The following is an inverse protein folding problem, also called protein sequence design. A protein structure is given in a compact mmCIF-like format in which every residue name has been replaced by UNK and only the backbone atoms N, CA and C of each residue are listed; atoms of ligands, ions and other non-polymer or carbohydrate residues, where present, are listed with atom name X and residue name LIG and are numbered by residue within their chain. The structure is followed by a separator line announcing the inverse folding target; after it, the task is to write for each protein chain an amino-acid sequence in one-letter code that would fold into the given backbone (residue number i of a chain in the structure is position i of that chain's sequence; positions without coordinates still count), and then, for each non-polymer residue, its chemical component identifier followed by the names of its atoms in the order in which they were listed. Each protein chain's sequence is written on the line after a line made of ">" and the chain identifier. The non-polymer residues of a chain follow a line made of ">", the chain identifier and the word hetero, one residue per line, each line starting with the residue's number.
data_IF_605841457166
#
_entry.id   IF_605841457166
#
_cell.length_a   1.000
_cell.length_b   1.000
_cell.length_c   1.000
_cell.angle_alpha   90.00
_cell.angle_beta   90.00
_cell.angle_gamma   90.00
#
_symmetry.space_group_name_H-M   'P 1'
#
loop_
_entity.id
_entity.type
_entity.pdbx_description
1 polymer ?
#
# COMPACT_ATOMS: atom_id res chain seq x y z
N UNK A 1 17.64 50.37 -60.43
CA UNK A 1 18.42 49.41 -59.78
C UNK A 1 17.58 48.90 -58.35
N UNK A 2 17.25 48.17 -59.06
CA UNK A 2 15.99 47.41 -58.05
C UNK A 2 16.94 46.08 -56.95
N UNK A 3 16.89 46.80 -55.78
CA UNK A 3 17.34 45.46 -54.61
C UNK A 3 16.32 44.34 -54.25
N UNK A 4 16.21 43.38 -54.75
CA UNK A 4 15.74 42.26 -54.47
C UNK A 4 15.59 41.84 -52.88
N UNK A 5 14.57 41.83 -51.98
CA UNK A 5 15.05 41.18 -50.48
C UNK A 5 14.39 39.95 -50.53
N UNK A 6 15.10 39.33 -50.12
CA UNK A 6 14.96 38.26 -49.87
C UNK A 6 14.33 38.07 -48.25
N UNK A 7 13.26 37.20 -47.87
CA UNK A 7 13.09 36.99 -46.71
C UNK A 7 13.87 35.81 -46.28
N UNK A 8 14.51 36.22 -44.88
CA UNK A 8 14.71 35.15 -44.36
C UNK A 8 13.77 34.20 -43.57
N UNK A 9 13.90 32.99 -43.88
CA UNK A 9 13.18 31.75 -43.60
C UNK A 9 13.40 31.49 -42.20
N UNK A 10 13.11 31.65 -40.76
CA UNK A 10 13.87 31.07 -39.74
C UNK A 10 12.84 29.84 -39.68
N UNK A 11 13.59 28.96 -39.50
CA UNK A 11 12.60 27.81 -39.17
C UNK A 11 13.32 27.71 -37.79
N UNK A 12 12.38 27.72 -37.05
CA UNK A 12 11.89 27.42 -35.46
C UNK A 12 12.35 25.84 -35.57
N UNK A 13 13.58 25.11 -34.77
CA UNK A 13 13.40 23.77 -34.67
C UNK A 13 13.13 23.60 -33.65
N UNK A 14 11.77 23.04 -33.43
CA UNK A 14 11.06 22.98 -32.17
C UNK A 14 11.86 21.58 -31.60
N UNK A 15 12.96 21.34 -30.77
CA UNK A 15 13.17 20.14 -30.15
C UNK A 15 12.29 19.63 -29.02
N UNK A 16 11.66 18.75 -29.30
CA UNK A 16 10.48 18.11 -27.96
C UNK A 16 11.65 16.83 -27.82
N UNK A 17 12.37 17.07 -26.81
CA UNK A 17 12.90 16.55 -25.90
C UNK A 17 11.68 15.40 -25.46
N UNK A 18 11.53 14.24 -25.58
CA UNK A 18 11.01 13.13 -25.39
C UNK A 18 11.81 13.07 -23.93
N UNK A 19 11.15 13.26 -22.73
CA UNK A 19 11.75 12.31 -21.50
C UNK A 19 10.87 11.29 -21.96
N UNK A 20 11.68 9.80 -22.01
CA UNK A 20 11.42 8.94 -21.72
C UNK A 20 11.83 8.61 -20.56
N UNK A 21 10.15 8.76 -19.93
CA UNK A 21 9.65 8.78 -18.23
C UNK A 21 9.88 6.47 -18.47
N UNK A 22 10.85 6.32 -18.03
CA UNK A 22 11.24 4.82 -17.77
C UNK A 22 9.93 4.43 -16.52
N UNK A 23 8.99 4.53 -16.68
CA UNK A 23 7.75 4.25 -15.80
C UNK A 23 8.13 2.37 -15.58
N UNK A 24 8.40 2.05 -14.84
CA UNK A 24 9.10 0.46 -13.89
C UNK A 24 7.86 0.30 -14.25
N UNK A 25 6.81 -0.59 -15.48
CA UNK A 25 5.78 -0.91 -14.84
C UNK A 25 6.25 -2.21 -13.92
N UNK A 26 5.49 -1.65 -12.27
CA UNK A 26 5.29 -2.31 -12.08
C UNK A 26 4.10 -3.60 -12.13
N UNK A 27 4.23 -4.99 -11.57
CA UNK A 27 3.59 -6.29 -12.13
C UNK A 27 1.55 -5.48 -12.13
N UNK A 28 1.19 -5.65 -12.87
CA UNK A 28 -0.24 -5.07 -13.34
C UNK A 28 -0.97 -5.33 -12.40
N UNK A 29 -1.39 -4.76 -10.99
CA UNK A 29 -2.09 -4.91 -9.78
C UNK A 29 -3.11 -4.78 -10.46
N UNK A 30 -3.96 -5.79 -10.94
CA UNK A 30 -5.24 -5.76 -11.31
C UNK A 30 -5.97 -5.77 -9.58
N UNK A 31 -7.14 -4.22 -10.00
CA UNK A 31 -8.06 -4.26 -9.10
C UNK A 31 -9.40 -5.27 -9.34
N UNK A 32 -9.97 -6.06 -8.04
CA UNK A 32 -10.86 -6.55 -8.09
C UNK A 32 -12.14 -5.40 -8.86
N UNK A 33 -13.32 -6.37 -8.47
CA UNK A 33 -14.61 -5.48 -8.56
C UNK A 33 -15.43 -4.52 -7.87
N UNK A 34 -14.21 -4.31 -5.97
CA UNK A 34 -14.54 -3.93 -5.20
C UNK A 34 -13.49 -2.03 -5.31
N UNK A 35 -12.39 -2.55 -6.30
CA UNK A 35 -11.75 -1.57 -6.49
C UNK A 35 -10.06 -1.14 -5.71
N UNK A 36 -10.07 -2.72 -4.79
CA UNK A 36 -8.84 -2.86 -3.91
C UNK A 36 -8.20 -4.06 -5.32
N UNK A 37 -6.73 -3.98 -4.74
CA UNK A 37 -5.85 -5.29 -4.92
C UNK A 37 -5.90 -6.95 -3.88
N UNK A 38 -6.18 -7.63 -4.23
CA UNK A 38 -5.86 -8.61 -3.32
C UNK A 38 -4.62 -9.55 -4.08
N UNK A 39 -3.73 -9.65 -3.20
CA UNK A 39 -2.02 -10.35 -3.37
C UNK A 39 -2.44 -11.77 -2.26
N UNK A 40 -1.44 -12.08 -3.12
CA UNK A 40 -0.81 -13.56 -1.85
C UNK A 40 -0.26 -13.35 -0.78
N UNK A 41 0.05 -14.65 -0.21
CA UNK A 41 1.10 -14.21 1.11
C UNK A 41 2.55 -13.80 0.65
N UNK A 42 2.80 -14.42 -0.81
CA UNK A 42 4.42 -14.30 -1.13
C UNK A 42 4.28 -12.66 -1.59
N UNK A 43 3.32 -12.20 -2.40
CA UNK A 43 3.69 -11.15 -3.00
C UNK A 43 3.20 -9.49 -1.69
N UNK A 44 2.53 -10.28 -0.23
CA UNK A 44 2.74 -9.33 0.65
C UNK A 44 4.15 -9.49 1.54
N UNK A 45 4.79 -10.85 1.15
CA UNK A 45 6.16 -10.55 1.70
C UNK A 45 7.14 -9.66 1.18
N UNK A 46 6.69 -9.92 -0.17
CA UNK A 46 7.83 -9.05 -0.82
C UNK A 46 7.17 -7.04 -0.55
N UNK A 47 5.48 -6.94 -0.32
CA UNK A 47 5.30 -5.56 -0.42
C UNK A 47 5.54 -5.22 1.14
N UNK A 48 5.81 -5.91 2.12
CA UNK A 48 6.67 -5.85 3.28
C UNK A 48 8.11 -5.31 3.17
N UNK A 49 8.86 -6.83 2.53
CA UNK A 49 10.68 -5.74 2.24
C UNK A 49 10.12 -4.60 1.58
N UNK A 50 9.63 -4.20 0.79
CA UNK A 50 9.90 -2.82 0.05
C UNK A 50 9.18 -1.63 0.77
N UNK A 51 8.41 -2.11 2.10
CA UNK A 51 7.01 -0.79 2.28
C UNK A 51 8.21 0.28 2.31
N UNK A 52 9.20 0.39 2.84
CA UNK A 52 10.37 1.93 3.18
C UNK A 52 10.68 2.58 1.93
N UNK A 53 11.22 1.77 0.87
CA UNK A 53 11.33 2.36 -0.27
C UNK A 53 10.34 2.85 -1.16
N UNK A 54 9.05 2.11 -1.00
CA UNK A 54 7.65 2.63 -1.86
C UNK A 54 7.20 3.84 -0.63
N UNK A 55 7.47 3.98 0.11
CA UNK A 55 6.45 4.81 1.24
C UNK A 55 5.09 4.32 1.76
N UNK A 56 5.59 2.98 1.58
CA UNK A 56 4.21 2.11 1.92
C UNK A 56 3.52 2.55 3.34
N UNK A 57 2.29 2.05 3.95
CA UNK A 57 1.89 1.43 4.89
C UNK A 57 1.57 0.27 4.96
N UNK A 58 1.66 -0.76 6.01
CA UNK A 58 1.32 -1.72 6.62
C UNK A 58 -0.07 -1.53 7.65
N UNK A 59 -1.02 -1.96 7.37
CA UNK A 59 -1.91 -1.89 8.77
C UNK A 59 -2.13 -3.02 9.27
N UNK A 60 -2.43 -3.81 10.22
CA UNK A 60 -3.22 -4.10 11.33
C UNK A 60 -4.74 -4.10 11.51
N UNK A 61 -5.60 -4.75 10.91
CA UNK A 61 -6.97 -4.00 11.40
C UNK A 61 -7.56 -4.66 12.28
N UNK A 62 -6.92 -6.02 13.25
CA UNK A 62 -7.23 -6.23 14.27
C UNK A 62 -7.04 -5.65 16.21
N UNK A 63 -6.36 -4.25 15.32
CA UNK A 63 -6.38 -3.91 16.63
C UNK A 63 -5.17 -3.84 17.37
N UNK A 64 -5.14 -2.70 18.64
CA UNK A 64 -3.48 -2.88 19.35
C UNK A 64 -3.20 -4.15 19.95
N UNK A 65 -4.04 -4.61 20.56
CA UNK A 65 -3.72 -5.99 21.85
C UNK A 65 -3.45 -7.33 20.84
N UNK A 66 -4.39 -7.70 19.71
CA UNK A 66 -3.92 -8.35 18.96
C UNK A 66 -2.76 -8.83 18.27
N UNK A 67 -2.38 -7.11 17.55
CA UNK A 67 -1.21 -6.34 17.35
C UNK A 67 -0.11 -6.85 18.05
N UNK A 68 -0.17 -6.69 19.22
CA UNK A 68 1.01 -6.66 20.44
C UNK A 68 1.06 -8.07 20.72
N UNK A 69 0.43 -8.87 20.52
CA UNK A 69 0.48 -10.62 20.43
C UNK A 69 0.78 -11.37 19.35
N UNK A 70 1.41 -10.24 18.20
CA UNK A 70 1.84 -10.89 16.93
C UNK A 70 1.65 -10.58 15.76
N UNK A 71 2.43 -9.48 15.09
CA UNK A 71 2.45 -8.97 13.99
C UNK A 71 3.39 -8.69 13.04
N UNK A 72 2.61 -8.65 11.40
CA UNK A 72 4.35 -8.74 10.47
C UNK A 72 4.89 -7.11 10.79
N UNK A 73 6.10 -7.41 10.54
CA UNK A 73 7.10 -6.25 10.66
C UNK A 73 6.61 -5.25 10.07
N UNK A 74 6.63 -3.84 10.50
CA UNK A 74 6.43 -2.25 9.79
C UNK A 74 5.16 -2.26 9.95
N UNK A 75 3.95 -3.13 10.47
CA UNK A 75 2.70 -2.83 10.41
C UNK A 75 2.20 -1.70 12.01
N UNK A 76 1.53 -1.30 11.60
CA UNK A 76 0.77 -0.22 12.52
C UNK A 76 -0.40 -0.66 12.70
N UNK A 77 -1.06 -1.22 14.40
CA UNK A 77 -2.62 -1.29 14.40
C UNK A 77 -3.53 -0.76 14.52
N UNK A 78 -4.62 -0.24 14.03
CA UNK A 78 -5.57 0.44 13.44
C UNK A 78 -6.88 -0.53 13.49
N UNK A 79 -7.63 0.03 14.72
CA UNK A 79 -8.67 -0.64 14.62
C UNK A 79 -10.33 -0.36 13.80
N UNK A 80 -10.29 -1.72 13.13
CA UNK A 80 -11.32 -1.81 12.00
C UNK A 80 -12.47 -0.76 11.72
N UNK A 81 -12.43 -0.77 13.27
CA UNK A 81 -13.69 0.45 13.37
C UNK A 81 -13.67 1.84 13.36
N UNK A 82 -12.67 2.53 13.30
CA UNK A 82 -11.87 3.36 13.20
C UNK A 82 -12.07 4.25 12.02
N UNK A 83 -12.11 3.02 11.11
CA UNK A 83 -11.73 3.65 9.52
C UNK A 83 -13.34 3.73 9.49
N UNK A 84 -14.74 3.54 10.17
CA UNK A 84 -16.27 3.99 10.04
C UNK A 84 -16.02 5.67 10.22
N UNK A 85 -15.25 5.94 11.20
CA UNK A 85 -15.33 7.34 11.68
C UNK A 85 -15.02 8.32 10.63
N UNK A 86 -14.28 7.90 10.09
CA UNK A 86 -13.76 8.97 8.77
C UNK A 86 -12.57 8.75 8.29
N UNK A 87 -11.63 10.16 8.04
CA UNK A 87 -10.38 9.87 8.47
C UNK A 87 -9.59 9.54 9.02
N UNK A 88 -8.86 8.60 8.64
CA UNK A 88 -7.92 7.65 9.69
C UNK A 88 -6.20 8.77 9.52
N UNK A 89 -6.04 8.96 10.72
CA UNK A 89 -4.67 10.01 10.93
C UNK A 89 -3.07 9.00 10.02
N UNK A 90 -3.22 7.78 10.46
CA UNK A 90 -2.49 6.85 10.47
C UNK A 90 -2.21 6.84 8.67
N UNK A 91 -3.48 7.34 7.63
CA UNK A 91 -3.03 7.38 6.51
C UNK A 91 -3.52 8.63 5.51
N UNK A 92 -3.19 9.82 5.79
CA UNK A 92 -3.16 10.97 5.49
C UNK A 92 -3.12 11.65 3.70
N UNK A 93 -2.61 10.57 3.02
CA UNK A 93 -2.83 10.40 1.70
C UNK A 93 -3.55 9.60 1.20
N UNK A 94 -4.39 10.01 0.54
CA UNK A 94 -4.81 8.95 -0.61
C UNK A 94 -4.70 7.89 -2.05
N UNK A 95 -3.60 8.50 -2.08
CA UNK A 95 -2.76 8.13 -3.23
C UNK A 95 -1.63 6.96 -2.54
N UNK A 96 -1.05 6.89 -1.11
CA UNK A 96 -0.17 6.36 -0.67
C UNK A 96 -0.64 4.52 -0.46
N UNK A 97 0.14 3.94 -1.17
CA UNK A 97 -0.01 2.40 -1.33
C UNK A 97 0.14 1.73 0.14
N UNK A 98 -1.19 1.14 0.34
CA UNK A 98 -1.46 0.48 1.86
C UNK A 98 -1.70 -1.30 1.43
N UNK A 99 -1.32 -1.64 2.69
CA UNK A 99 -1.64 -3.35 2.57
C UNK A 99 -2.32 -3.27 3.64
N UNK A 100 -3.03 -4.06 4.04
CA UNK A 100 -4.30 -4.08 4.92
C UNK A 100 -4.02 -6.05 5.35
N UNK A 101 -4.37 -6.60 6.30
CA UNK A 101 -4.21 -7.02 7.16
C UNK A 101 -4.94 -8.35 8.21
N UNK A 102 -5.66 -8.60 8.52
CA UNK A 102 -6.39 -9.46 9.38
C UNK A 102 -5.64 -10.90 9.93
N UNK A 103 -6.36 -11.65 11.23
CA UNK A 103 -5.82 -12.90 10.65
C UNK A 103 -6.71 -13.76 9.55
N UNK A 104 -7.12 -13.80 8.71
CA UNK A 104 -8.43 -14.37 7.71
C UNK A 104 -8.99 -14.05 6.85
N UNK A 105 -8.52 -12.32 6.93
CA UNK A 105 -9.06 -11.77 5.44
C UNK A 105 -9.93 -10.75 5.65
N UNK A 106 -11.20 -11.34 6.46
CA UNK A 106 -12.84 -11.08 6.62
C UNK A 106 -12.84 -9.84 7.13
N UNK A 107 -12.12 -9.06 8.03
CA UNK A 107 -12.23 -7.56 8.51
C UNK A 107 -10.87 -6.84 7.50
N UNK A 108 -10.30 -6.99 7.03
CA UNK A 108 -9.34 -6.64 5.71
C UNK A 108 -9.90 -6.42 4.96
N UNK A 109 -10.52 -7.39 4.25
CA UNK A 109 -11.60 -6.96 2.78
C UNK A 109 -12.58 -6.06 3.35
N UNK A 110 -12.93 -5.65 4.38
CA UNK A 110 -14.15 -4.77 5.09
C UNK A 110 -13.72 -3.36 4.67
N UNK A 111 -12.68 -3.10 5.48
CA UNK A 111 -11.73 -1.71 5.49
C UNK A 111 -11.38 -1.67 4.19
N UNK A 112 -10.59 -2.70 3.14
CA UNK A 112 -10.35 -2.24 2.53
C UNK A 112 -11.62 -1.89 1.04
N UNK A 113 -12.54 -2.23 0.82
CA UNK A 113 -13.80 -1.77 0.47
C UNK A 113 -13.88 -0.33 1.04
N UNK A 114 -13.95 0.03 2.11
CA UNK A 114 -14.09 1.59 2.93
C UNK A 114 -13.13 2.44 2.38
N UNK A 115 -11.74 2.17 2.58
CA UNK A 115 -10.99 3.08 1.98
C UNK A 115 -11.14 3.06 0.68
N UNK A 116 -11.31 1.96 -0.65
CA UNK A 116 -11.90 2.81 -1.77
C UNK A 116 -13.29 3.83 -2.19
N UNK A 117 -14.13 3.48 -1.31
CA UNK A 117 -15.28 4.25 -0.95
C UNK A 117 -14.82 5.72 -0.55
N UNK A 118 -13.66 6.03 0.67
CA UNK A 118 -13.08 6.97 0.84
C UNK A 118 -12.12 7.92 -0.24
N UNK A 119 -12.25 6.90 -1.18
CA UNK A 119 -10.96 7.71 -2.32
C UNK A 119 -9.71 7.03 -2.33
N UNK A 120 -9.12 6.35 -1.48
CA UNK A 120 -7.97 5.80 -1.75
C UNK A 120 -7.60 4.74 -2.99
N UNK A 121 -6.49 4.91 -3.59
CA UNK A 121 -6.59 4.82 -4.56
C UNK A 121 -5.48 3.57 -5.39
N UNK A 122 -4.45 3.19 -3.84
CA UNK A 122 -3.71 1.95 -4.14
C UNK A 122 -3.81 1.26 -2.67
N UNK A 123 -4.94 0.37 -3.07
CA UNK A 123 -5.07 -0.56 -1.33
C UNK A 123 -5.14 -2.05 -2.17
N UNK A 124 -4.26 -2.53 -1.16
CA UNK A 124 -4.00 -4.26 -1.24
C UNK A 124 -4.42 -4.91 -0.03
N UNK A 125 -4.77 -6.09 -0.38
CA UNK A 125 -5.15 -6.83 0.66
C UNK A 125 -4.98 -8.27 0.42
N UNK A 126 -4.17 -8.62 1.67
CA UNK A 126 -4.21 -10.21 1.35
C UNK A 126 -4.81 -10.79 2.94
N UNK A 127 -4.85 -12.38 2.57
CA UNK A 127 -5.68 -13.34 4.01
C UNK A 127 -5.28 -13.35 5.23
N UNK A 128 -3.86 -12.45 5.33
CA UNK A 128 -3.62 -12.15 6.63
C UNK A 128 -2.30 -13.02 7.29
N UNK A 129 -2.57 -13.23 8.93
CA UNK A 129 -1.80 -14.30 9.19
C UNK A 129 -1.66 -15.43 9.38
N UNK A 130 -2.67 -16.07 8.59
CA UNK A 130 -3.35 -17.16 8.56
C UNK A 130 -2.60 -18.07 7.33
N UNK A 131 -2.04 -17.22 6.30
CA UNK A 131 -1.25 -17.72 4.86
C UNK A 131 0.29 -16.55 5.13
N UNK A 132 0.64 -15.51 6.63
CA UNK A 132 1.91 -15.21 6.38
C UNK A 132 2.49 -16.89 6.56
N UNK A 133 3.97 -16.02 5.78
CA UNK A 133 4.96 -17.27 6.22
C UNK A 133 6.56 -16.46 6.86
N UNK A 134 6.38 -14.99 6.56
CA UNK A 134 7.45 -14.31 7.17
C UNK A 134 7.18 -14.42 8.68
N UNK A 135 8.25 -13.56 9.03
CA UNK A 135 8.55 -12.95 10.64
C UNK A 135 7.12 -12.60 11.34
N UNK A 136 7.03 -13.09 12.44
CA UNK A 136 6.12 -12.41 13.32
C UNK A 136 6.53 -11.67 14.78
N UNK A 137 6.98 -9.92 15.04
CA UNK A 137 7.16 -9.46 15.91
C UNK A 137 5.74 -9.82 17.22
N UNK A 138 6.45 -10.07 18.37
CA UNK A 138 5.55 -10.27 19.26
C UNK A 138 6.21 -9.03 20.32
N UNK A 139 5.08 -8.03 20.96
CA UNK A 139 5.61 -6.82 21.97
C UNK A 139 6.24 -7.23 23.25
N UNK A 140 6.98 -6.86 23.93
CA UNK A 140 7.74 -6.92 25.16
C UNK A 140 6.78 -7.50 26.11
N UNK A 141 5.44 -6.55 26.26
CA UNK A 141 4.31 -6.96 27.10
C UNK A 141 3.40 -7.77 27.41
N UNK A 142 3.53 -8.52 26.47
CA UNK A 142 2.81 -9.89 25.63
C UNK A 142 3.29 -11.05 25.59
N UNK A 143 4.81 -10.98 25.48
CA UNK A 143 5.56 -12.24 25.97
C UNK A 143 5.12 -13.48 26.70
N UNK A 144 5.16 -12.75 27.91
CA UNK A 144 4.32 -14.19 28.96
C UNK A 144 3.49 -14.46 28.96
N UNK A 145 2.38 -14.17 27.87
CA UNK A 145 1.10 -14.27 27.79
C UNK A 145 1.37 -16.18 26.69
N UNK A 146 2.66 -16.10 25.95
CA UNK A 146 2.55 -17.18 24.97
C UNK A 146 3.19 -18.33 26.06
N UNK A 147 4.20 -17.99 26.68
CA UNK A 147 4.95 -19.07 27.39
C UNK A 147 4.01 -19.87 28.22
N UNK A 148 2.61 -19.55 28.37
CA UNK A 148 2.07 -20.16 29.69
C UNK A 148 0.64 -21.30 28.35
N UNK A 149 0.56 -21.16 27.25
CA UNK A 149 -0.15 -21.80 26.34
C UNK A 149 0.72 -23.30 25.55
N UNK A 150 2.26 -23.03 26.27
CA UNK A 150 3.05 -24.52 25.63
C UNK A 150 3.26 -25.97 26.91
N UNK A 151 2.30 -25.80 27.98
CA UNK A 151 2.41 -26.57 29.37
C UNK A 151 1.48 -27.64 29.10
#
# INVERSE_FOLDING_TARGET
>A
MKRKILPIIMILAISTALLAGCTKKGADDKKNKDGYTHISGKEAAKFVENAEKDDAKIIDVRGKVAWGMGHIPKSIPVWYEDFDKGEVKELPDKNQKILLYCDYGGLSKRVAKRLVKQGYTNVYEFNGLKVWNGKVIVEEEYKDLQEGESS
#
